data_IF_673078238990
#
_entry.id   IF_673078238990
#
_cell.length_a   1.000
_cell.length_b   1.000
_cell.length_c   1.000
_cell.angle_alpha   90.00
_cell.angle_beta   90.00
_cell.angle_gamma   90.00
#
_symmetry.space_group_name_H-M   'P 1'
#
loop_
_entity.id
_entity.type
_entity.pdbx_description
1 polymer ?
#
# COMPACT_ATOMS: atom_id res chain seq x y z
N UNK A 1 4.44 24.09 -4.09
CA UNK A 1 3.41 23.65 -2.41
C UNK A 1 2.62 22.96 -3.09
N UNK A 2 2.52 21.69 -2.36
CA UNK A 2 1.55 20.52 -3.17
C UNK A 2 0.23 20.75 -2.84
N UNK A 3 -0.68 20.74 -3.24
CA UNK A 3 -2.14 20.79 -2.94
C UNK A 3 -2.25 19.65 -2.26
N UNK A 4 -2.74 19.37 -0.98
CA UNK A 4 -3.10 17.72 -0.35
C UNK A 4 -3.85 16.74 -1.11
N UNK A 5 -4.65 17.69 -2.12
CA UNK A 5 -5.48 16.89 -2.79
C UNK A 5 -4.86 16.16 -4.36
N UNK A 6 -3.50 16.08 -3.81
CA UNK A 6 -2.78 14.99 -4.99
C UNK A 6 -1.75 14.04 -4.29
N UNK A 7 -1.79 13.85 -3.49
CA UNK A 7 -1.65 12.57 -2.67
C UNK A 7 -2.36 11.79 -2.37
N UNK A 8 -1.90 10.46 -3.29
CA UNK A 8 -2.82 8.70 -3.01
C UNK A 8 -2.50 7.62 -1.82
N UNK A 9 -2.89 6.77 -1.27
CA UNK A 9 -1.86 5.86 -0.57
C UNK A 9 -2.39 4.66 -1.28
N UNK A 10 -1.63 4.10 -1.88
CA UNK A 10 -1.58 2.73 -3.15
C UNK A 10 -1.13 1.52 -2.13
N UNK A 11 -2.40 0.55 -1.70
CA UNK A 11 -2.07 -0.48 -0.77
C UNK A 11 -1.89 -1.62 -1.83
N UNK A 12 -1.04 -2.59 -1.89
CA UNK A 12 -1.12 -4.50 -2.08
C UNK A 12 -1.06 -5.46 -1.09
N UNK A 13 -1.71 -6.21 -1.49
CA UNK A 13 -1.51 -7.80 -0.37
C UNK A 13 -1.40 -9.06 -1.16
N UNK A 14 -0.05 -9.81 -1.12
CA UNK A 14 0.03 -10.72 -2.28
C UNK A 14 0.18 -11.60 -1.39
N UNK A 15 0.22 -13.14 -1.73
CA UNK A 15 0.93 -14.04 -1.11
C UNK A 15 1.51 -14.86 -2.40
N UNK A 16 2.20 -16.36 -1.50
CA UNK A 16 3.08 -17.04 -2.25
C UNK A 16 2.34 -17.97 -3.69
N UNK A 17 1.03 -17.81 -3.72
CA UNK A 17 0.47 -18.82 -4.36
C UNK A 17 0.17 -17.08 -6.01
N UNK A 18 0.44 -16.14 -5.60
CA UNK A 18 0.31 -15.38 -6.54
C UNK A 18 -1.56 -14.86 -6.42
N UNK A 19 -2.15 -15.12 -5.59
CA UNK A 19 -3.22 -14.11 -4.91
C UNK A 19 -2.67 -13.48 -4.31
N UNK A 20 -3.88 -11.82 -4.57
CA UNK A 20 -3.69 -10.97 -3.90
C UNK A 20 -4.89 -9.79 -4.55
N UNK A 21 -4.64 -8.75 -3.21
CA UNK A 21 -5.73 -7.61 -4.19
C UNK A 21 -4.68 -6.31 -4.12
N UNK A 22 -5.47 -5.19 -3.99
CA UNK A 22 -4.95 -3.91 -4.08
C UNK A 22 -5.61 -2.80 -4.09
N UNK A 23 -5.71 -1.47 -3.57
CA UNK A 23 -6.23 -0.16 -3.51
C UNK A 23 -5.89 0.58 -3.55
N UNK A 24 -6.50 2.02 -3.89
CA UNK A 24 -5.94 3.27 -3.33
C UNK A 24 -6.97 4.46 -2.79
N UNK A 25 -6.19 5.15 -1.49
CA UNK A 25 -7.07 6.29 -0.91
C UNK A 25 -6.64 7.29 -0.79
N UNK A 26 -7.45 8.07 -0.44
CA UNK A 26 -6.63 9.60 -0.10
C UNK A 26 -5.90 9.79 1.62
N UNK A 27 -6.27 8.49 1.96
CA UNK A 27 -5.60 8.35 3.37
C UNK A 27 -4.32 7.03 3.81
N UNK A 28 -3.56 7.16 4.66
CA UNK A 28 -2.98 6.81 5.39
C UNK A 28 -3.31 5.44 6.39
N UNK A 29 -4.60 6.05 7.27
CA UNK A 29 -4.81 5.42 7.74
C UNK A 29 -5.64 4.00 7.43
N UNK A 30 -6.49 5.12 6.58
CA UNK A 30 -7.49 3.94 5.76
C UNK A 30 -6.80 2.97 4.88
N UNK A 31 -5.79 3.12 4.12
CA UNK A 31 -5.22 2.26 3.45
C UNK A 31 -4.32 1.11 4.36
N UNK A 32 -4.14 1.60 5.27
CA UNK A 32 -3.69 0.46 6.54
C UNK A 32 -4.71 -0.54 6.78
N UNK A 33 -5.60 -0.01 7.23
CA UNK A 33 -6.91 -0.77 7.63
C UNK A 33 -7.08 -1.77 6.68
N UNK A 34 -7.31 -1.03 5.43
CA UNK A 34 -7.56 -2.25 3.95
C UNK A 34 -6.56 -3.07 3.88
N UNK A 35 -5.32 -2.60 4.14
CA UNK A 35 -4.03 -4.09 4.38
C UNK A 35 -3.83 -5.13 4.84
N UNK A 36 -4.94 -4.54 6.33
CA UNK A 36 -4.29 -5.50 7.17
C UNK A 36 -5.82 -6.18 7.14
N UNK A 37 -6.75 -5.99 6.47
CA UNK A 37 -8.30 -6.65 6.39
C UNK A 37 -7.40 -7.59 5.30
N UNK A 38 -6.70 -6.95 4.02
CA UNK A 38 -6.48 -7.78 2.52
C UNK A 38 -5.68 -8.69 3.22
N UNK A 39 -4.65 -8.69 4.24
CA UNK A 39 -3.37 -9.76 4.43
C UNK A 39 -4.89 -10.87 5.54
N UNK A 40 -5.78 -10.51 6.51
CA UNK A 40 -6.38 -11.51 6.71
C UNK A 40 -6.74 -12.77 5.75
N UNK A 41 -7.19 -12.00 4.99
CA UNK A 41 -8.16 -13.07 3.82
C UNK A 41 -6.84 -13.69 3.16
N UNK A 42 -5.76 -13.74 2.93
CA UNK A 42 -4.54 -14.39 2.44
C UNK A 42 -4.10 -15.28 3.46
N UNK A 43 -3.23 -16.38 2.61
CA UNK A 43 -2.32 -17.25 3.10
C UNK A 43 -1.49 -17.17 4.28
N UNK A 44 -1.21 -17.60 5.40
CA UNK A 44 0.28 -17.00 5.98
C UNK A 44 1.06 -16.93 5.72
N UNK A 45 1.86 -15.75 6.15
CA UNK A 45 3.25 -15.49 5.11
C UNK A 45 2.92 -14.52 3.84
N UNK A 46 1.97 -14.26 3.51
CA UNK A 46 1.33 -13.21 2.85
C UNK A 46 2.00 -11.65 3.08
N UNK A 47 2.59 -10.95 2.34
CA UNK A 47 2.83 -9.54 2.45
C UNK A 47 2.40 -8.44 1.64
N UNK A 48 2.44 -7.75 2.35
CA UNK A 48 1.65 -6.68 1.22
C UNK A 48 2.03 -4.77 2.54
N UNK A 49 2.14 -3.85 1.20
CA UNK A 49 2.93 -2.50 1.64
C UNK A 49 1.58 -1.27 1.12
N UNK A 50 1.95 -0.22 1.58
CA UNK A 50 1.10 1.07 1.11
C UNK A 50 2.62 1.91 1.14
N UNK A 51 1.75 2.26 -0.26
CA UNK A 51 3.17 3.36 -1.03
C UNK A 51 2.36 4.83 -1.26
N UNK A 52 2.80 5.85 -1.38
CA UNK A 52 2.32 6.97 -1.49
C UNK A 52 3.09 7.16 -3.02
N UNK A 53 1.82 7.94 -3.47
CA UNK A 53 1.89 8.33 -5.14
C UNK A 53 1.55 9.98 -5.45
N UNK A 54 1.84 10.36 -5.57
CA UNK A 54 1.55 12.19 -6.53
C UNK A 54 1.51 12.31 -8.05
N UNK A 55 0.49 12.72 -8.12
CA UNK A 55 0.24 13.07 -9.61
C UNK A 55 1.02 14.31 -10.21
N UNK A 56 2.50 13.34 -10.67
CA UNK A 56 3.15 14.46 -11.55
C UNK A 56 2.42 15.65 -12.83
N UNK A 57 1.96 16.53 -12.07
CA UNK A 57 1.20 17.15 -13.22
C UNK A 57 2.27 17.90 -14.18
N UNK A 58 3.36 18.12 -13.44
CA UNK A 58 4.47 18.92 -14.78
C UNK A 58 5.26 17.55 -15.92
N UNK A 59 4.80 16.29 -15.73
CA UNK A 59 5.58 15.27 -16.77
C UNK A 59 4.37 15.65 -17.66
N UNK A 60 5.65 15.53 -18.96
CA UNK A 60 4.91 15.99 -20.86
C UNK A 60 3.65 14.77 -20.86
N UNK A 61 3.46 13.74 -20.16
CA UNK A 61 1.99 13.30 -19.51
C UNK A 61 1.91 12.96 -18.40
N UNK A 62 1.11 13.59 -17.80
CA UNK A 62 0.49 13.59 -16.37
C UNK A 62 0.21 12.42 -15.85
N UNK A 63 1.17 11.86 -14.69
CA UNK A 63 0.94 10.34 -14.42
C UNK A 63 1.35 10.69 -12.68
N UNK A 64 0.85 9.48 -12.21
CA UNK A 64 1.29 9.02 -11.04
C UNK A 64 2.83 8.61 -10.52
N UNK A 65 3.47 8.83 -9.57
CA UNK A 65 4.63 8.36 -9.14
C UNK A 65 4.92 7.99 -8.19
N UNK A 66 5.23 7.24 -7.82
CA UNK A 66 5.27 6.45 -6.45
C UNK A 66 6.88 6.56 -6.04
N UNK A 67 6.49 7.22 -4.94
CA UNK A 67 7.78 7.75 -4.27
C UNK A 67 8.39 7.01 -3.06
N UNK A 68 7.12 6.34 -2.23
CA UNK A 68 8.01 5.62 -0.66
C UNK A 68 7.54 4.97 -0.51
N UNK A 69 7.47 3.94 0.25
CA UNK A 69 6.62 2.87 1.06
C UNK A 69 6.64 3.42 2.58
N UNK A 70 5.31 3.55 2.88
CA UNK A 70 5.24 4.57 4.23
C UNK A 70 4.67 3.18 5.05
N UNK A 71 4.44 2.12 4.99
CA UNK A 71 4.22 0.69 5.63
C UNK A 71 4.35 -0.53 5.19
N UNK A 72 5.06 -1.49 5.40
CA UNK A 72 5.41 -2.91 4.89
C UNK A 72 4.80 -3.37 6.17
N UNK A 73 3.78 -4.72 5.99
CA UNK A 73 3.51 -5.75 6.60
C UNK A 73 3.53 -6.82 6.11
N UNK A 74 3.70 -8.15 7.04
CA UNK A 74 3.49 -9.65 6.56
C UNK A 74 2.39 -10.45 7.80
N UNK A 75 1.37 -11.07 7.23
CA UNK A 75 0.46 -12.19 7.90
C UNK A 75 1.16 -12.49 8.25
N UNK A 76 1.30 -13.03 9.48
CA UNK A 76 1.84 -14.14 10.29
C UNK A 76 0.84 -15.64 10.89
N UNK A 77 -1.16 -15.03 10.28
CA UNK A 77 -1.91 -16.14 10.73
C UNK A 77 -3.07 -15.62 11.70
N UNK A 78 -2.54 -15.34 12.89
CA UNK A 78 -3.03 -14.65 14.12
C UNK A 78 -2.90 -13.15 13.72
N UNK A 79 -2.02 -12.62 12.84
CA UNK A 79 -2.23 -10.96 13.15
C UNK A 79 -1.51 -10.65 11.34
N UNK A 80 -1.43 -9.43 11.32
CA UNK A 80 -0.69 -8.97 10.92
C UNK A 80 0.74 -7.95 11.14
N UNK A 81 1.93 -8.33 11.31
CA UNK A 81 2.81 -7.36 11.79
C UNK A 81 3.91 -6.60 10.71
N UNK A 82 4.25 -5.89 11.48
CA UNK A 82 5.28 -4.55 10.57
C UNK A 82 6.42 -5.49 10.45
N UNK A 83 7.04 -5.11 8.88
CA UNK A 83 8.07 -5.51 8.42
C UNK A 83 8.73 -4.26 8.34
N UNK A 84 9.93 -4.00 9.15
CA UNK A 84 10.95 -3.03 9.42
C UNK A 84 12.00 -3.40 7.96
N UNK A 85 11.89 -2.46 7.03
CA UNK A 85 13.23 -2.80 6.08
C UNK A 85 13.52 -1.51 5.52
N UNK A 86 14.68 -1.13 5.32
CA UNK A 86 15.42 -0.25 4.76
C UNK A 86 15.09 -0.04 3.20
#
# INVERSE_FOLDING_TARGET
MHSNSDIFYVWTATDQSGRGTCGVTGGSERASVLLREALGSLTPGAVGNVRVAYLDRHARRPSYVYVRTVLRLRYVGDAAAIVLGD
#
